data_IF_583122383756
#
_entry.id   IF_583122383756
#
_cell.length_a   1.000
_cell.length_b   1.000
_cell.length_c   1.000
_cell.angle_alpha   90.00
_cell.angle_beta   90.00
_cell.angle_gamma   90.00
#
_symmetry.space_group_name_H-M   'P 1'
#
loop_
_entity.id
_entity.type
_entity.pdbx_description
1 polymer ?
#
# COMPACT_ATOMS: atom_id res chain seq x y z
N UNK A 1 -5.56 -20.87 -30.30
CA UNK A 1 -5.06 -19.60 -30.64
C UNK A 1 -5.25 -19.75 -31.77
N UNK A 2 -5.66 -18.68 -32.08
CA UNK A 2 -6.36 -17.96 -34.24
C UNK A 2 -4.75 -17.89 -34.76
N UNK A 3 -5.20 -18.04 -35.78
CA UNK A 3 -3.72 -18.02 -36.94
C UNK A 3 -3.53 -16.62 -37.17
N UNK A 4 -4.45 -15.51 -37.05
CA UNK A 4 -4.36 -14.02 -36.89
C UNK A 4 -3.44 -13.76 -35.49
N UNK A 5 -4.15 -14.04 -34.38
CA UNK A 5 -3.02 -13.71 -33.42
C UNK A 5 -1.94 -14.74 -33.33
N UNK A 6 -1.49 -15.74 -33.96
CA UNK A 6 -0.34 -16.46 -34.10
C UNK A 6 0.66 -15.64 -34.75
N UNK A 7 0.02 -15.22 -36.29
CA UNK A 7 0.84 -14.49 -37.16
C UNK A 7 1.45 -13.09 -36.40
N UNK A 8 0.35 -12.73 -35.31
CA UNK A 8 0.48 -11.11 -35.23
C UNK A 8 1.50 -11.30 -33.99
N UNK A 9 2.08 -12.28 -32.94
CA UNK A 9 2.37 -12.41 -32.27
C UNK A 9 4.46 -12.82 -32.66
N UNK A 10 4.38 -13.62 -33.83
CA UNK A 10 5.54 -13.84 -34.65
C UNK A 10 6.10 -12.41 -35.13
N UNK A 11 5.03 -11.72 -35.54
CA UNK A 11 5.65 -10.49 -36.22
C UNK A 11 6.08 -9.74 -35.75
N UNK A 12 5.94 -9.87 -34.42
CA UNK A 12 6.44 -9.08 -32.76
C UNK A 12 5.30 -7.73 -32.16
N UNK A 13 4.57 -7.68 -32.97
CA UNK A 13 3.53 -7.29 -32.97
C UNK A 13 2.68 -7.22 -31.54
N UNK A 14 2.36 -6.04 -31.19
CA UNK A 14 1.50 -6.25 -30.10
C UNK A 14 0.40 -6.15 -30.39
N UNK A 15 -0.50 -7.40 -29.29
CA UNK A 15 -1.91 -8.24 -29.73
C UNK A 15 -3.06 -7.00 -29.26
N UNK A 16 -4.33 -6.84 -29.90
CA UNK A 16 -5.12 -5.98 -29.35
C UNK A 16 -5.44 -6.46 -27.85
N UNK A 17 -6.37 -5.74 -27.28
CA UNK A 17 -7.10 -6.34 -25.87
C UNK A 17 -7.66 -7.60 -26.17
N UNK A 18 -8.63 -7.69 -27.17
CA UNK A 18 -9.02 -9.03 -27.73
C UNK A 18 -7.96 -10.32 -27.77
N UNK A 19 -7.17 -9.97 -28.34
CA UNK A 19 -6.11 -10.87 -29.01
C UNK A 19 -5.36 -11.33 -27.11
N UNK A 20 -4.58 -10.43 -26.27
CA UNK A 20 -4.27 -10.58 -25.03
C UNK A 20 -5.55 -11.57 -24.51
N UNK A 21 -6.40 -10.81 -24.50
CA UNK A 21 -7.51 -12.06 -23.53
C UNK A 21 -7.79 -13.82 -24.49
N UNK A 22 -7.44 -13.61 -25.40
CA UNK A 22 -7.88 -14.89 -26.19
C UNK A 22 -6.67 -15.38 -26.15
N UNK A 23 -5.06 -15.18 -25.75
CA UNK A 23 -4.27 -15.86 -25.80
C UNK A 23 -3.79 -16.46 -24.29
N UNK A 24 -4.37 -15.60 -23.12
CA UNK A 24 -4.43 -16.00 -21.79
C UNK A 24 -6.41 -17.01 -21.80
N UNK A 25 -7.09 -16.90 -22.65
CA UNK A 25 -8.11 -18.15 -22.75
C UNK A 25 -7.47 -19.43 -23.22
N UNK A 26 -6.59 -19.02 -24.51
CA UNK A 26 -6.17 -20.53 -24.68
C UNK A 26 -5.09 -21.21 -24.06
N UNK A 27 -4.14 -20.32 -23.28
CA UNK A 27 -2.96 -20.97 -22.18
C UNK A 27 -3.04 -21.25 -21.14
N UNK A 28 -4.90 -20.90 -20.09
CA UNK A 28 -4.86 -20.82 -19.26
C UNK A 28 -5.28 -22.80 -18.98
N UNK A 29 -6.43 -22.92 -20.11
CA UNK A 29 -6.57 -24.50 -19.80
C UNK A 29 -5.42 -25.53 -19.78
N UNK A 30 -4.48 -25.52 -20.60
CA UNK A 30 -3.09 -25.84 -19.85
C UNK A 30 -2.72 -26.26 -19.09
N UNK A 31 -2.27 -24.89 -18.40
CA UNK A 31 -2.07 -24.50 -17.28
C UNK A 31 -2.81 -25.30 -16.39
N UNK A 32 -3.92 -25.51 -16.46
CA UNK A 32 -5.18 -26.12 -15.51
C UNK A 32 -5.23 -27.34 -15.28
N UNK A 33 -4.66 -28.32 -16.25
CA UNK A 33 -4.87 -29.76 -16.61
C UNK A 33 -3.41 -30.20 -15.80
N UNK A 34 -3.06 -29.23 -15.67
CA UNK A 34 -1.34 -29.50 -15.03
C UNK A 34 -1.27 -29.13 -13.52
N UNK A 35 -1.73 -28.27 -12.54
CA UNK A 35 -2.20 -27.56 -11.62
C UNK A 35 -3.59 -26.44 -11.91
N UNK A 36 -4.51 -27.12 -11.12
CA UNK A 36 -5.93 -26.54 -11.16
C UNK A 36 -5.85 -25.22 -10.00
N UNK A 37 -5.12 -25.28 -9.10
CA UNK A 37 -4.38 -23.74 -8.29
C UNK A 37 -3.40 -23.57 -8.11
N UNK A 38 -2.93 -22.50 -9.20
CA UNK A 38 -1.43 -22.26 -9.67
C UNK A 38 -1.42 -21.32 -8.91
N UNK A 39 -0.48 -20.64 -7.72
CA UNK A 39 -0.15 -20.07 -7.12
C UNK A 39 0.73 -18.79 -8.41
N UNK A 40 0.49 -17.34 -7.66
CA UNK A 40 0.81 -15.85 -8.09
C UNK A 40 2.19 -16.42 -8.53
N UNK A 41 3.60 -16.96 -7.79
CA UNK A 41 4.80 -17.39 -8.27
C UNK A 41 5.03 -18.40 -9.47
N UNK A 42 4.12 -18.93 -9.40
CA UNK A 42 3.87 -20.10 -11.31
C UNK A 42 3.56 -19.06 -12.05
N UNK A 43 2.05 -18.66 -11.87
CA UNK A 43 1.68 -17.83 -13.15
C UNK A 43 2.38 -16.72 -13.66
N UNK A 44 3.48 -16.36 -13.10
CA UNK A 44 4.31 -15.27 -13.34
C UNK A 44 5.63 -16.44 -13.93
N UNK A 45 6.30 -17.40 -13.74
CA UNK A 45 6.99 -17.78 -14.32
C UNK A 45 6.52 -18.40 -15.48
N UNK A 46 5.39 -18.75 -16.21
CA UNK A 46 4.62 -18.74 -17.31
C UNK A 46 4.67 -17.52 -17.88
N UNK A 47 4.51 -16.32 -17.29
CA UNK A 47 4.22 -15.19 -18.18
C UNK A 47 5.75 -14.81 -18.48
N UNK A 48 6.58 -14.71 -17.66
CA UNK A 48 8.03 -14.41 -18.17
C UNK A 48 8.41 -14.92 -19.61
N UNK A 49 8.02 -16.81 -19.24
CA UNK A 49 8.48 -17.39 -20.63
C UNK A 49 7.47 -17.06 -21.64
N UNK A 50 6.67 -16.64 -21.56
CA UNK A 50 5.50 -16.22 -22.56
C UNK A 50 6.12 -15.29 -23.65
N UNK A 51 6.79 -14.10 -22.82
CA UNK A 51 6.96 -13.11 -23.38
C UNK A 51 8.38 -13.58 -23.23
N UNK A 52 9.43 -14.07 -23.18
CA UNK A 52 10.75 -14.80 -23.70
C UNK A 52 10.70 -15.20 -25.42
N UNK A 53 9.29 -15.89 -25.46
CA UNK A 53 8.53 -16.41 -26.85
C UNK A 53 7.98 -15.29 -27.70
N UNK A 54 7.30 -14.47 -27.14
CA UNK A 54 6.64 -13.05 -27.81
C UNK A 54 6.82 -11.79 -27.03
N UNK A 55 7.85 -11.32 -27.39
CA UNK A 55 8.55 -9.95 -26.65
C UNK A 55 7.78 -8.67 -26.67
N UNK A 56 6.43 -8.86 -27.64
CA UNK A 56 5.34 -7.96 -27.86
C UNK A 56 4.13 -8.14 -26.81
N UNK A 57 4.26 -8.94 -26.05
CA UNK A 57 3.23 -9.28 -24.69
C UNK A 57 3.91 -8.83 -23.43
N UNK A 58 4.91 -8.25 -23.49
CA UNK A 58 5.68 -7.34 -22.30
C UNK A 58 5.29 -6.10 -22.18
N UNK A 59 5.16 -5.31 -21.15
CA UNK A 59 4.78 -4.51 -20.42
C UNK A 59 6.19 -3.26 -20.59
N UNK A 60 5.73 -2.82 -21.84
CA UNK A 60 6.94 -1.88 -22.46
C UNK A 60 6.16 -0.66 -22.19
N UNK A 61 6.17 0.49 -22.34
CA UNK A 61 5.85 1.75 -22.22
C UNK A 61 7.12 2.96 -22.49
N UNK A 62 6.57 3.64 -23.57
CA UNK A 62 7.78 4.64 -23.92
C UNK A 62 9.01 3.78 -24.16
N UNK A 63 9.56 2.93 -24.84
CA UNK A 63 10.87 1.80 -24.69
C UNK A 63 10.63 1.65 -23.77
N UNK A 64 10.38 1.59 -22.29
CA UNK A 64 11.19 1.14 -20.93
C UNK A 64 10.03 -0.08 -20.51
N UNK A 65 10.82 -0.52 -20.23
CA UNK A 65 10.39 -2.18 -19.36
C UNK A 65 9.60 -1.78 -18.21
N UNK A 66 8.37 -2.11 -17.97
CA UNK A 66 7.49 -1.51 -16.22
C UNK A 66 7.69 -2.42 -16.11
N UNK A 67 7.85 -3.11 -14.27
CA UNK A 67 7.71 -3.77 -13.17
C UNK A 67 8.31 -5.10 -13.78
N UNK A 68 9.72 -5.26 -14.96
CA UNK A 68 9.82 -6.46 -14.71
C UNK A 68 8.98 -7.19 -16.54
N UNK A 69 8.38 -6.33 -16.86
CA UNK A 69 8.29 -6.62 -18.46
C UNK A 69 6.75 -7.83 -17.98
N UNK A 70 6.14 -8.42 -16.76
CA UNK A 70 5.12 -9.61 -17.23
C UNK A 70 4.06 -9.32 -16.53
N UNK A 71 3.95 -8.30 -15.57
CA UNK A 71 3.12 -8.04 -14.36
C UNK A 71 1.71 -8.09 -15.36
N UNK A 72 1.44 -7.18 -16.21
CA UNK A 72 -0.18 -6.83 -16.61
C UNK A 72 -0.40 -8.96 -16.78
N UNK A 73 0.57 -9.44 -17.31
CA UNK A 73 0.27 -10.57 -18.19
C UNK A 73 0.12 -11.68 -16.96
N UNK A 74 1.00 -11.66 -16.28
CA UNK A 74 0.73 -12.57 -14.92
C UNK A 74 -0.85 -12.40 -14.07
N UNK A 75 -0.81 -10.69 -13.77
CA UNK A 75 -2.20 -10.34 -13.43
C UNK A 75 -3.51 -11.10 -13.92
N UNK A 76 -3.39 -11.29 -15.53
CA UNK A 76 -4.34 -11.69 -15.96
C UNK A 76 -4.73 -12.94 -16.54
N UNK A 77 -3.47 -13.71 -16.25
CA UNK A 77 -3.68 -15.23 -15.27
C UNK A 77 -4.04 -15.56 -14.11
N UNK A 78 -3.99 -14.20 -12.80
CA UNK A 78 -4.17 -14.69 -12.29
C UNK A 78 -5.85 -14.19 -11.75
N UNK A 79 -5.94 -13.25 -12.44
CA UNK A 79 -7.76 -12.77 -12.54
C UNK A 79 -8.50 -14.07 -13.53
N UNK A 80 -7.92 -14.90 -14.28
CA UNK A 80 -8.18 -15.54 -15.54
C UNK A 80 -8.48 -17.06 -13.90
N UNK A 81 -7.38 -17.45 -13.40
CA UNK A 81 -7.10 -18.69 -12.44
C UNK A 81 -8.45 -18.33 -11.68
N UNK A 82 -8.62 -17.48 -10.67
CA UNK A 82 -9.61 -16.96 -9.59
C UNK A 82 -10.97 -16.73 -10.65
N UNK A 83 -11.28 -16.27 -10.77
CA UNK A 83 -12.50 -16.86 -11.97
C UNK A 83 -12.49 -18.18 -12.29
N UNK A 84 -12.09 -18.73 -12.46
CA UNK A 84 -12.00 -20.75 -12.96
C UNK A 84 -12.31 -21.20 -10.97
N UNK A 85 -12.14 -20.59 -10.58
CA UNK A 85 -11.76 -21.23 -9.10
C UNK A 85 -13.11 -20.76 -8.19
N UNK A 86 -13.95 -19.68 -8.96
CA UNK A 86 -14.94 -19.00 -8.23
C UNK A 86 -15.78 -19.73 -7.86
N UNK A 87 -16.19 -21.00 -8.92
CA UNK A 87 -17.40 -21.60 -8.73
C UNK A 87 -16.88 -22.93 -7.31
N UNK A 88 -15.65 -23.04 -6.94
CA UNK A 88 -15.69 -23.96 -5.92
C UNK A 88 -15.77 -23.03 -4.52
N UNK A 89 -15.31 -21.82 -5.01
CA UNK A 89 -15.53 -21.18 -3.48
C UNK A 89 -16.61 -20.81 -2.76
N UNK A 90 -18.35 -20.75 -3.59
CA UNK A 90 -19.09 -20.58 -3.07
C UNK A 90 -19.61 -21.99 -2.28
N UNK A 91 -19.53 -23.08 -2.69
CA UNK A 91 -19.05 -24.69 -2.26
C UNK A 91 -18.14 -25.25 -0.95
N UNK A 92 -17.32 -23.94 -0.66
CA UNK A 92 -16.41 -23.66 0.51
C UNK A 92 -17.10 -22.64 1.88
N UNK A 93 -17.67 -21.63 0.92
CA UNK A 93 -18.32 -20.19 1.80
C UNK A 93 -20.03 -20.73 2.76
N UNK A 94 -20.61 -22.48 1.89
CA UNK A 94 -21.63 -23.11 2.59
C UNK A 94 -20.96 -23.77 3.60
N UNK A 95 -20.12 -24.40 3.24
CA UNK A 95 -19.28 -25.22 4.59
C UNK A 95 -18.50 -24.83 5.79
N UNK A 96 -18.23 -23.52 5.64
CA UNK A 96 -17.46 -22.51 6.64
C UNK A 96 -18.86 -21.91 7.33
N UNK A 97 -19.92 -21.32 6.74
CA UNK A 97 -21.02 -21.35 7.25
C UNK A 97 -21.40 -22.00 8.46
N UNK A 98 -21.51 -23.00 8.37
CA UNK A 98 -21.79 -24.62 8.78
C UNK A 98 -20.82 -24.58 10.30
N UNK A 99 -19.57 -24.34 10.46
CA UNK A 99 -18.99 -24.39 11.47
C UNK A 99 -18.78 -23.49 12.32
N UNK A 100 -19.06 -22.04 11.67
CA UNK A 100 -19.32 -21.01 12.47
C UNK A 100 -20.61 -21.08 13.98
N UNK A 101 -21.32 -21.72 13.06
CA UNK A 101 -23.17 -21.85 14.11
C UNK A 101 -22.50 -22.70 15.43
N UNK A 102 -21.37 -23.62 15.22
CA UNK A 102 -21.08 -24.57 16.45
C UNK A 102 -20.12 -23.71 17.19
N UNK A 103 -19.18 -23.01 17.57
CA UNK A 103 -17.92 -22.16 17.92
C UNK A 103 -18.78 -20.94 19.04
N UNK A 104 -19.33 -21.22 20.02
CA UNK A 104 -20.03 -20.24 20.71
C UNK A 104 -18.94 -20.42 22.08
N UNK A 105 -17.60 -19.97 21.68
CA UNK A 105 -17.14 -20.09 22.94
C UNK A 105 -16.45 -19.12 23.85
N UNK A 106 -16.39 -18.26 24.71
CA UNK A 106 -15.22 -17.62 24.74
C UNK A 106 -13.87 -17.65 24.58
N UNK A 107 -13.10 -17.11 23.64
CA UNK A 107 -11.77 -17.07 23.39
C UNK A 107 -11.45 -15.72 22.84
N UNK A 108 -9.84 -15.38 23.88
CA UNK A 108 -9.28 -14.18 23.76
C UNK A 108 -9.61 -14.06 21.91
N UNK A 109 -9.70 -13.03 21.73
CA UNK A 109 -9.77 -12.75 20.24
C UNK A 109 -8.37 -13.03 19.73
N UNK A 110 -8.44 -14.03 19.03
CA UNK A 110 -6.75 -14.65 18.54
C UNK A 110 -6.32 -13.80 17.18
N UNK A 111 -5.38 -12.61 17.12
CA UNK A 111 -5.11 -12.76 16.20
C UNK A 111 -4.84 -13.82 14.95
N UNK A 112 -5.28 -13.54 13.63
CA UNK A 112 -4.91 -14.50 12.96
C UNK A 112 -3.45 -14.77 12.00
N UNK A 113 -3.42 -16.20 11.70
CA UNK A 113 -1.71 -16.14 11.00
C UNK A 113 -1.10 -15.39 9.95
N UNK A 114 -2.57 -14.24 9.24
CA UNK A 114 -1.61 -13.36 8.27
C UNK A 114 -1.54 -11.99 9.32
N UNK A 115 -1.70 -11.78 10.54
CA UNK A 115 -1.33 -10.92 10.89
C UNK A 115 0.13 -10.36 11.42
N UNK A 116 0.94 -12.01 11.70
CA UNK A 116 2.55 -11.85 11.24
C UNK A 116 3.13 -12.08 9.91
N UNK A 117 1.94 -11.76 8.99
CA UNK A 117 2.86 -11.69 7.92
C UNK A 117 3.66 -10.42 7.06
N UNK A 118 4.44 -10.76 6.90
CA UNK A 118 5.40 -9.57 6.66
C UNK A 118 5.99 -9.02 7.55
N UNK A 119 5.88 -8.97 8.88
CA UNK A 119 6.59 -8.56 10.07
C UNK A 119 8.04 -9.29 10.12
N UNK A 120 9.22 -8.65 10.92
CA UNK A 120 10.20 -9.42 11.38
C UNK A 120 10.19 -9.16 12.84
N UNK A 121 9.58 -8.04 13.58
CA UNK A 121 9.81 -8.02 15.06
C UNK A 121 7.80 -8.08 15.51
N UNK A 122 6.82 -8.73 14.69
CA UNK A 122 5.54 -9.13 15.84
C UNK A 122 5.14 -8.81 17.03
N UNK A 123 6.08 -9.55 17.72
CA UNK A 123 6.04 -9.46 19.37
C UNK A 123 7.90 -9.88 19.60
N UNK A 124 8.07 -8.82 20.24
CA UNK A 124 9.53 -9.38 20.94
C UNK A 124 9.20 -10.34 22.22
N UNK A 125 10.38 -11.16 22.08
CA UNK A 125 10.02 -12.32 23.39
C UNK A 125 10.71 -11.99 24.36
N UNK A 126 11.95 -10.91 24.15
CA UNK A 126 12.35 -10.56 25.73
C UNK A 126 12.36 -9.10 25.67
N UNK A 127 12.70 -8.66 27.31
CA UNK A 127 13.00 -7.01 27.23
C UNK A 127 14.34 -6.66 26.23
N UNK A 128 14.66 -5.15 25.55
CA UNK A 128 15.72 -4.74 25.64
C UNK A 128 16.37 -5.20 26.16
N UNK A 129 18.12 -5.06 25.76
CA UNK A 129 19.23 -5.42 26.91
C UNK A 129 19.26 -3.81 28.17
N UNK A 130 19.53 -4.26 28.49
CA UNK A 130 19.51 -2.54 30.16
C UNK A 130 17.57 -2.58 30.46
N UNK A 131 16.69 -3.34 29.75
CA UNK A 131 15.88 -2.59 29.95
C UNK A 131 14.77 -3.55 31.22
N UNK A 132 14.21 -3.30 31.89
CA UNK A 132 13.38 -3.56 33.15
C UNK A 132 11.92 -3.54 33.09
N UNK A 133 11.03 -3.79 33.41
CA UNK A 133 9.76 -3.61 33.20
C UNK A 133 9.23 -2.35 34.05
N UNK A 134 9.96 -1.80 35.11
CA UNK A 134 9.89 -0.77 35.66
C UNK A 134 10.77 0.79 34.61
N UNK A 135 11.24 0.23 34.17
CA UNK A 135 12.12 1.12 33.12
C UNK A 135 11.18 1.63 32.13
N UNK A 136 10.31 0.64 31.71
CA UNK A 136 9.88 0.50 30.87
C UNK A 136 8.66 1.54 30.48
N UNK A 137 7.93 1.44 31.81
CA UNK A 137 6.57 2.54 32.42
C UNK A 137 7.58 3.99 32.61
N UNK A 138 8.68 4.07 33.22
CA UNK A 138 9.64 5.43 33.28
C UNK A 138 9.66 5.48 31.78
N UNK A 139 9.75 5.12 31.00
CA UNK A 139 9.98 6.01 29.77
C UNK A 139 8.79 5.99 28.95
N UNK A 140 7.72 4.92 29.36
CA UNK A 140 6.62 5.46 28.47
C UNK A 140 5.67 6.40 29.09
N UNK A 141 6.09 7.17 30.66
CA UNK A 141 5.94 8.47 31.18
C UNK A 141 6.53 9.27 30.57
N UNK A 142 7.96 9.26 30.14
CA UNK A 142 8.80 10.37 29.68
C UNK A 142 7.89 10.42 28.59
N UNK A 143 7.91 9.77 27.42
CA UNK A 143 6.88 9.98 26.10
C UNK A 143 5.85 10.92 26.15
N UNK A 144 4.88 10.41 26.95
CA UNK A 144 3.64 11.08 27.75
C UNK A 144 3.82 12.52 27.72
N UNK A 145 4.88 12.45 28.66
CA UNK A 145 5.28 14.21 29.01
C UNK A 145 5.86 14.83 27.95
N UNK A 146 7.04 14.02 27.10
CA UNK A 146 7.04 15.10 25.93
C UNK A 146 5.84 15.16 24.78
N UNK A 147 4.97 14.14 24.35
CA UNK A 147 3.63 14.84 23.20
C UNK A 147 3.01 16.06 24.03
N UNK A 148 2.95 15.73 25.40
CA UNK A 148 2.17 17.05 26.23
C UNK A 148 2.54 18.31 25.86
N UNK A 149 3.98 18.54 25.74
CA UNK A 149 4.94 20.04 25.37
C UNK A 149 5.17 19.80 24.07
N UNK A 150 4.90 18.67 23.54
CA UNK A 150 5.55 19.07 21.66
C UNK A 150 4.82 19.42 20.91
N UNK A 151 4.62 20.85 20.17
CA UNK A 151 3.71 21.36 18.79
C UNK A 151 3.79 20.31 18.07
N UNK A 152 1.69 20.14 17.15
CA UNK A 152 2.48 19.74 15.91
C UNK A 152 2.67 20.20 15.34
N UNK A 153 3.48 19.45 14.32
CA UNK A 153 4.56 19.58 13.01
C UNK A 153 5.98 19.85 13.81
N UNK A 154 6.25 20.08 14.87
CA UNK A 154 7.33 19.78 15.95
C UNK A 154 8.17 18.87 15.92
N UNK A 155 9.28 18.99 15.14
CA UNK A 155 10.53 17.79 14.66
C UNK A 155 10.56 16.19 15.80
N UNK A 156 10.31 15.25 15.79
CA UNK A 156 10.98 14.41 16.79
C UNK A 156 12.50 14.13 16.80
N UNK A 157 12.79 14.56 17.91
CA UNK A 157 14.34 14.90 18.31
C UNK A 157 14.38 12.90 18.29
N UNK A 158 16.12 13.19 18.21
CA UNK A 158 16.47 11.63 18.03
C UNK A 158 16.75 11.05 19.52
N UNK A 159 16.87 11.52 20.64
CA UNK A 159 15.97 11.14 21.87
C UNK A 159 14.64 10.36 21.91
N UNK A 160 14.21 11.05 21.35
CA UNK A 160 12.24 10.69 21.28
C UNK A 160 12.77 9.28 20.59
N UNK A 161 12.87 9.53 19.34
CA UNK A 161 12.69 8.31 18.62
C UNK A 161 13.68 7.27 19.48
N UNK A 162 15.09 7.20 20.37
CA UNK A 162 15.31 6.57 21.09
C UNK A 162 14.43 5.70 21.77
N UNK A 163 13.70 6.37 22.43
CA UNK A 163 12.61 5.90 23.30
C UNK A 163 11.47 4.94 22.78
N UNK A 164 11.58 5.60 21.49
CA UNK A 164 10.13 5.03 20.94
C UNK A 164 11.07 2.81 20.90
N UNK A 165 12.39 3.09 20.47
CA UNK A 165 12.75 1.95 20.23
C UNK A 165 13.32 0.75 21.78
N UNK A 166 13.49 1.87 22.46
CA UNK A 166 13.37 0.95 23.44
C UNK A 166 11.90 0.60 24.30
N UNK A 167 11.51 1.13 24.25
CA UNK A 167 9.79 1.10 24.30
C UNK A 167 8.92 0.23 23.82
N UNK A 168 9.93 -0.76 22.38
CA UNK A 168 9.05 -1.32 21.46
C UNK A 168 8.37 -2.35 21.89
N UNK A 169 8.93 -3.04 23.03
CA UNK A 169 7.90 -4.31 23.60
C UNK A 169 6.70 -4.25 24.47
N UNK A 170 6.87 -3.04 24.85
CA UNK A 170 5.15 -2.78 25.73
C UNK A 170 4.51 -2.07 24.90
N UNK A 171 5.26 -1.20 23.64
CA UNK A 171 3.81 -1.07 23.10
C UNK A 171 3.29 -1.88 21.57
N UNK A 172 4.32 -3.17 21.67
CA UNK A 172 3.66 -4.08 20.53
C UNK A 172 2.69 -5.36 21.68
N UNK A 173 3.44 -5.51 22.61
CA UNK A 173 2.34 -6.02 24.40
C UNK A 173 0.84 -5.23 23.83
N UNK A 174 1.05 -4.10 24.21
CA UNK A 174 -0.50 -3.14 24.39
C UNK A 174 -1.02 -3.23 22.75
N UNK A 175 -0.27 -3.41 21.66
CA UNK A 175 -1.29 -3.58 20.31
C UNK A 175 -1.35 -4.88 20.14
N UNK A 176 -0.94 -6.17 20.27
CA UNK A 176 -1.18 -7.43 20.22
C UNK A 176 -2.23 -7.67 21.16
N UNK A 177 -2.18 -7.02 22.84
CA UNK A 177 -3.47 -7.41 23.28
C UNK A 177 -4.75 -6.61 22.98
N UNK A 178 -5.10 -6.26 21.65
CA UNK A 178 -6.10 -5.28 21.25
C UNK A 178 -6.26 -4.31 22.03
N UNK A 179 -6.11 -3.54 22.65
CA UNK A 179 -6.32 -2.15 23.50
C UNK A 179 -6.88 -1.50 22.08
N UNK A 180 -7.92 -0.54 22.85
CA UNK A 180 -8.87 0.32 22.31
C UNK A 180 -7.69 1.38 21.60
N UNK A 181 -8.05 1.79 20.33
CA UNK A 181 -6.87 3.48 19.85
C UNK A 181 -6.80 4.67 21.02
N UNK A 182 -8.08 4.68 21.92
CA UNK A 182 -8.21 5.68 22.74
C UNK A 182 -6.65 5.15 23.85
N UNK A 183 -7.01 3.86 24.74
CA UNK A 183 -5.39 3.73 25.69
C UNK A 183 -4.55 3.94 24.85
N UNK A 184 -4.59 3.37 23.18
CA UNK A 184 -3.29 3.67 22.45
C UNK A 184 -2.25 4.66 22.33
N UNK A 185 -3.53 5.92 22.34
CA UNK A 185 -3.23 7.47 22.29
C UNK A 185 -2.43 7.99 23.56
N UNK A 186 -3.62 7.43 24.25
CA UNK A 186 -3.16 8.55 25.86
C UNK A 186 -1.93 7.04 26.48
N UNK A 187 -2.02 6.41 26.19
CA UNK A 187 -0.25 5.54 26.63
C UNK A 187 0.65 5.64 25.99
N UNK A 188 1.08 5.95 24.54
CA UNK A 188 1.73 5.45 23.13
C UNK A 188 1.46 6.95 22.48
N UNK A 189 1.21 7.83 22.75
CA UNK A 189 0.95 9.37 22.01
C UNK A 189 1.84 9.60 20.43
N UNK A 190 3.01 9.00 21.31
CA UNK A 190 4.26 9.67 19.80
C UNK A 190 3.93 8.61 18.80
N UNK A 191 3.59 7.08 18.88
CA UNK A 191 2.97 6.15 17.51
C UNK A 191 2.49 6.87 16.94
N UNK A 192 1.22 8.18 17.01
CA UNK A 192 0.58 8.73 16.32
C UNK A 192 1.09 9.93 15.58
N UNK A 193 2.19 9.92 16.14
CA UNK A 193 3.11 11.57 15.26
C UNK A 193 4.20 10.39 14.09
N UNK A 194 3.74 11.00 12.86
CA UNK A 194 4.63 10.65 11.49
C UNK A 194 5.99 10.33 11.63
N UNK A 195 6.84 10.52 12.79
CA UNK A 195 8.10 10.20 12.60
C UNK A 195 8.22 9.08 13.87
N UNK A 196 7.18 9.05 14.68
CA UNK A 196 7.46 7.86 15.52
C UNK A 196 6.47 6.48 14.95
N UNK A 197 5.03 6.60 14.04
CA UNK A 197 4.95 5.54 13.24
C UNK A 197 6.00 5.30 12.05
N UNK A 198 7.03 5.53 11.56
CA UNK A 198 7.70 5.39 10.96
C UNK A 198 8.79 4.59 11.06
N UNK A 199 9.26 5.12 12.33
CA UNK A 199 10.03 4.35 13.36
C UNK A 199 9.59 3.00 13.43
N UNK A 200 8.14 2.68 14.02
CA UNK A 200 7.39 1.82 14.74
C UNK A 200 7.79 0.68 13.54
N UNK A 201 7.13 0.96 12.27
CA UNK A 201 6.76 0.42 11.32
C UNK A 201 7.89 -0.29 10.92
N UNK A 202 9.33 0.72 10.59
CA UNK A 202 11.00 -0.10 10.39
C UNK A 202 11.16 -0.95 11.47
N UNK A 203 11.28 -0.84 12.06
CA UNK A 203 11.12 -1.73 13.45
C UNK A 203 10.57 -3.26 13.36
N UNK A 204 9.36 -3.33 13.16
CA UNK A 204 8.11 -4.32 12.58
C UNK A 204 8.37 -5.01 11.22
N UNK A 205 8.96 -4.55 10.34
CA UNK A 205 8.91 -4.97 8.91
C UNK A 205 10.61 -5.07 8.22
N UNK A 206 11.43 -3.98 8.85
CA UNK A 206 12.59 -4.05 8.15
C UNK A 206 12.48 -2.82 6.86
N UNK A 207 11.49 -2.16 6.91
CA UNK A 207 11.16 -1.10 5.85
C UNK A 207 11.04 -0.02 6.17
N UNK A 208 11.61 1.23 5.75
CA UNK A 208 11.93 2.57 5.84
C UNK A 208 11.08 3.18 5.40
N UNK A 209 9.88 3.96 5.72
CA UNK A 209 8.66 4.30 4.67
C UNK A 209 9.41 5.78 3.49
N UNK A 210 9.76 6.94 4.58
CA UNK A 210 10.56 8.01 3.91
C UNK A 210 11.33 7.69 2.63
N UNK A 211 12.80 6.80 2.84
CA UNK A 211 13.70 6.30 2.19
C UNK A 211 12.95 5.93 0.66
N UNK A 212 12.07 4.62 1.21
CA UNK A 212 11.37 3.98 0.00
C UNK A 212 10.29 4.75 -0.93
N UNK A 213 9.55 5.56 -0.26
CA UNK A 213 8.48 6.45 -0.48
C UNK A 213 9.47 7.68 -1.95
N UNK A 214 10.70 8.38 -1.53
CA UNK A 214 11.48 9.21 -2.41
C UNK A 214 12.31 8.32 -3.07
N UNK A 215 12.85 6.83 -3.18
CA UNK A 215 13.28 5.89 -4.38
C UNK A 215 12.18 6.09 -5.07
N UNK A 216 11.32 5.50 -4.66
CA UNK A 216 10.41 5.48 -5.53
C UNK A 216 9.33 6.21 -6.21
N UNK A 217 9.76 7.57 -6.18
CA UNK A 217 9.24 9.07 -6.46
C UNK A 217 10.08 9.11 -7.94
N UNK A 218 11.73 9.53 -7.33
CA UNK A 218 12.18 9.43 -7.97
C UNK A 218 12.70 8.71 -9.38
N UNK A 219 12.17 7.53 -9.18
CA UNK A 219 12.36 6.38 -10.06
C UNK A 219 10.64 6.45 -11.03
N UNK A 220 9.95 6.73 -10.30
CA UNK A 220 8.32 6.51 -11.11
C UNK A 220 7.65 7.92 -11.47
N UNK A 221 7.84 8.68 -10.76
CA UNK A 221 7.46 10.48 -11.01
C UNK A 221 7.23 10.40 -12.61
N UNK A 222 8.05 10.94 -12.75
CA UNK A 222 8.47 10.84 -14.35
C UNK A 222 7.59 9.74 -15.35
N UNK A 223 7.90 8.64 -15.27
CA UNK A 223 6.95 7.75 -15.78
C UNK A 223 5.41 8.02 -15.44
N UNK A 224 4.54 8.40 -14.41
CA UNK A 224 3.36 8.39 -14.06
C UNK A 224 3.02 10.03 -15.02
N UNK A 225 3.81 10.84 -14.83
CA UNK A 225 4.02 12.42 -15.22
C UNK A 225 3.43 12.26 -16.85
N UNK A 226 4.18 11.45 -17.64
CA UNK A 226 4.52 11.12 -18.85
C UNK A 226 3.21 10.64 -19.51
N UNK A 227 2.94 9.21 -18.89
CA UNK A 227 1.47 8.54 -19.36
C UNK A 227 0.14 9.44 -19.14
N UNK A 228 0.21 10.37 -18.11
CA UNK A 228 -0.71 11.28 -18.25
C UNK A 228 -0.91 12.27 -19.23
N UNK A 229 0.22 12.86 -19.14
CA UNK A 229 0.67 13.37 -20.53
C UNK A 229 0.09 13.15 -22.05
N UNK A 230 0.49 11.98 -21.98
CA UNK A 230 0.01 11.16 -23.37
C UNK A 230 -1.68 10.79 -23.24
N UNK A 231 -2.17 11.33 -22.32
CA UNK A 231 -4.09 10.82 -22.13
C UNK A 231 -4.42 12.70 -22.30
N UNK A 232 -3.55 13.86 -22.35
CA UNK A 232 -4.27 14.82 -22.16
C UNK A 232 -5.62 15.36 -23.37
N UNK A 233 -4.74 14.66 -24.27
CA UNK A 233 -6.03 14.71 -25.62
C UNK A 233 -7.62 14.18 -25.55
N UNK A 234 -8.04 13.20 -24.09
CA UNK A 234 -9.10 12.93 -24.11
C UNK A 234 -9.73 13.30 -22.76
N UNK A 235 -8.61 14.07 -21.97
CA UNK A 235 -9.53 14.54 -20.33
C UNK A 235 -8.57 15.90 -20.56
N UNK A 236 -10.15 16.72 -20.63
CA UNK A 236 -9.89 18.17 -20.30
C UNK A 236 -9.21 18.48 -18.57
N UNK A 237 -10.26 18.01 -17.91
CA UNK A 237 -9.58 17.76 -16.44
C UNK A 237 -7.78 17.40 -16.01
N UNK A 238 -7.35 16.81 -16.85
CA UNK A 238 -6.15 16.56 -16.78
C UNK A 238 -5.37 17.93 -17.08
N UNK A 239 -5.53 18.40 -18.55
CA UNK A 239 -5.08 19.62 -18.69
C UNK A 239 -4.92 20.96 -17.39
N UNK A 240 -6.16 20.87 -17.22
CA UNK A 240 -6.71 21.81 -16.00
C UNK A 240 -5.42 21.76 -15.00
N UNK A 241 -5.36 20.54 -14.51
CA UNK A 241 -4.46 19.95 -13.40
C UNK A 241 -3.22 20.34 -13.58
N UNK A 242 -2.42 19.97 -14.89
CA UNK A 242 -1.17 20.27 -15.61
C UNK A 242 -0.81 21.55 -15.31
N UNK A 243 -1.65 22.65 -15.72
CA UNK A 243 -1.64 24.26 -15.96
C UNK A 243 -1.83 24.99 -14.75
N UNK A 244 -2.31 23.95 -13.79
CA UNK A 244 -2.33 24.63 -12.56
C UNK A 244 -0.70 24.46 -11.95
N UNK A 245 -0.02 23.22 -12.57
CA UNK A 245 1.24 23.14 -12.02
C UNK A 245 2.14 23.90 -12.77
N UNK A 246 2.41 23.98 -14.31
CA UNK A 246 2.85 25.12 -14.78
C UNK A 246 2.69 26.17 -13.88
N UNK A 247 1.67 27.22 -13.88
CA UNK A 247 1.22 28.76 -13.38
C UNK A 247 1.51 28.75 -11.82
N UNK A 248 2.06 27.56 -11.29
CA UNK A 248 2.41 27.74 -9.96
C UNK A 248 3.42 28.60 -9.46
N UNK A 249 3.13 29.48 -8.75
CA UNK A 249 4.59 30.39 -8.23
C UNK A 249 5.82 29.72 -6.72
N UNK A 250 5.09 28.25 -7.02
CA UNK A 250 6.17 27.55 -5.60
C UNK A 250 6.95 26.56 -6.75
N UNK A 251 8.09 26.23 -6.04
CA UNK A 251 8.00 24.17 -7.20
C UNK A 251 7.04 23.49 -6.31
N UNK A 252 6.43 22.72 -7.07
CA UNK A 252 5.30 21.30 -6.80
C UNK A 252 6.27 20.29 -6.63
N UNK A 253 6.56 19.66 -5.68
CA UNK A 253 7.14 18.54 -5.59
C UNK A 253 6.61 17.42 -6.55
N UNK A 254 7.53 16.54 -7.19
CA UNK A 254 6.59 15.11 -8.15
C UNK A 254 5.55 14.37 -7.14
N UNK A 255 5.77 14.34 -6.23
CA UNK A 255 4.63 13.56 -5.53
C UNK A 255 3.14 13.84 -5.55
N UNK A 256 3.23 15.47 -5.12
CA UNK A 256 1.82 16.04 -5.36
C UNK A 256 1.40 15.92 -6.56
N UNK A 257 2.03 16.20 -7.61
CA UNK A 257 1.99 16.17 -9.16
C UNK A 257 1.37 14.78 -9.43
N UNK A 258 1.93 13.86 -8.97
CA UNK A 258 1.82 12.35 -8.81
C UNK A 258 0.68 11.99 -8.30
N UNK A 259 0.65 12.37 -6.78
CA UNK A 259 -1.22 12.08 -6.48
C UNK A 259 -2.29 13.11 -7.10
N UNK A 260 -1.56 13.75 -7.33
CA UNK A 260 -3.18 14.88 -7.43
C UNK A 260 -3.71 14.30 -9.44
N UNK A 261 -2.89 13.40 -9.98
CA UNK A 261 -3.10 13.14 -11.38
C UNK A 261 -3.58 11.74 -11.16
N UNK A 262 -3.26 11.33 -9.99
CA UNK A 262 -4.15 9.99 -9.98
C UNK A 262 -5.55 10.01 -9.44
N UNK A 263 -5.73 10.59 -8.56
CA UNK A 263 -7.05 11.25 -8.22
C UNK A 263 -8.23 11.95 -9.58
N UNK A 264 -7.40 12.87 -10.06
CA UNK A 264 -8.01 13.05 -10.99
C UNK A 264 -8.00 12.22 -11.93
N UNK A 265 -7.40 10.97 -12.43
CA UNK A 265 -7.70 9.68 -13.04
C UNK A 265 -8.73 8.72 -12.50
N UNK A 266 -8.85 8.67 -11.47
CA UNK A 266 -9.81 7.90 -10.83
C UNK A 266 -11.24 8.39 -10.54
N UNK A 267 -11.57 9.61 -10.66
CA UNK A 267 -13.02 10.40 -10.33
C UNK A 267 -12.61 10.61 -8.83
N UNK A 268 -11.75 10.47 -8.18
CA UNK A 268 -11.63 11.04 -6.44
C UNK A 268 -11.28 12.88 -6.43
N UNK A 269 -12.02 12.89 -5.65
CA UNK A 269 -12.47 14.59 -5.23
C UNK A 269 -11.18 14.73 -4.46
N UNK A 270 -10.24 15.67 -4.67
CA UNK A 270 -9.24 16.26 -3.96
C UNK A 270 -9.38 16.62 -2.65
N UNK A 271 -10.42 17.22 -2.41
CA UNK A 271 -10.99 17.19 -0.76
C UNK A 271 -10.87 15.87 -0.36
N UNK A 272 -11.26 15.00 -0.67
CA UNK A 272 -11.43 13.61 -0.40
C UNK A 272 -10.12 13.25 0.61
N UNK A 273 -9.14 13.71 0.05
CA UNK A 273 -7.98 13.43 0.26
C UNK A 273 -6.94 14.69 1.02
N UNK A 274 -7.42 15.67 0.75
CA UNK A 274 -6.56 16.60 1.41
C UNK A 274 -7.42 17.58 1.82
N UNK A 275 -7.29 17.73 2.98
CA UNK A 275 -7.96 18.75 3.56
C UNK A 275 -7.01 19.82 4.06
N UNK A 276 -7.50 21.24 3.16
CA UNK A 276 -6.63 22.29 3.10
C UNK A 276 -7.27 23.11 4.18
N UNK A 277 -6.03 23.72 5.12
CA UNK A 277 -6.09 24.39 6.49
C UNK A 277 -5.38 25.68 5.67
N UNK A 278 -5.55 26.77 6.68
CA UNK A 278 -4.73 28.15 6.46
C UNK A 278 -3.35 27.59 7.42
N UNK A 279 -2.50 27.99 7.04
CA UNK A 279 -0.83 27.69 7.27
C UNK A 279 -0.98 28.35 8.87
N UNK A 280 -1.74 29.64 9.13
CA UNK A 280 -1.61 30.19 10.54
C UNK A 280 -2.38 29.32 11.41
N UNK A 281 -2.94 28.01 11.24
CA UNK A 281 -3.98 27.21 11.93
C UNK A 281 -3.09 26.39 12.66
N UNK A 282 -3.26 26.12 14.16
CA UNK A 282 -2.52 25.07 14.85
C UNK A 282 -2.61 23.90 14.42
N UNK A 283 -2.56 22.34 14.77
CA UNK A 283 -2.91 21.67 14.47
C UNK A 283 -3.58 20.82 15.99
N UNK A 284 -3.71 21.77 16.94
CA UNK A 284 -4.57 21.31 18.26
C UNK A 284 -5.95 21.92 17.82
N UNK A 285 -5.63 23.41 16.99
CA UNK A 285 -6.91 24.33 16.48
C UNK A 285 -7.73 23.56 15.62
N UNK A 286 -6.68 22.28 14.94
CA UNK A 286 -7.61 21.73 13.33
C UNK A 286 -7.78 20.63 14.74
N UNK A 287 -7.46 19.66 15.42
CA UNK A 287 -7.74 18.36 16.24
C UNK A 287 -9.19 18.62 16.90
N UNK A 288 -9.24 20.73 17.68
CA UNK A 288 -10.74 20.76 17.89
C UNK A 288 -11.83 21.03 17.02
N UNK A 289 -11.47 21.20 15.73
CA UNK A 289 -11.86 21.61 14.41
C UNK A 289 -13.38 20.35 14.39
N UNK A 290 -14.31 20.48 14.64
CA UNK A 290 -15.32 19.54 14.11
C UNK A 290 -15.89 19.34 12.79
N UNK A 291 -15.00 19.48 11.79
CA UNK A 291 -14.99 19.36 10.73
C UNK A 291 -13.95 18.19 10.12
N UNK A 292 -13.13 17.51 10.72
CA UNK A 292 -12.18 16.44 10.15
C UNK A 292 -13.37 15.39 9.68
N UNK A 293 -12.93 14.70 8.70
CA UNK A 293 -13.87 13.61 7.75
C UNK A 293 -13.62 12.36 8.87
N UNK A 294 -14.74 11.65 8.89
CA UNK A 294 -14.39 10.21 9.39
C UNK A 294 -13.47 9.61 9.01
N UNK A 295 -12.81 9.45 7.82
CA UNK A 295 -12.06 9.06 6.91
C UNK A 295 -10.81 9.62 6.91
N UNK A 296 -9.68 8.77 6.78
CA UNK A 296 -8.35 9.41 6.87
C UNK A 296 -7.61 10.60 5.83
N UNK A 297 -7.66 11.19 5.87
CA UNK A 297 -7.31 12.72 5.00
C UNK A 297 -6.14 13.50 5.90
N UNK A 298 -5.23 13.84 4.51
CA UNK A 298 -4.12 14.56 4.74
C UNK A 298 -4.16 16.26 4.88
N UNK A 299 -3.85 16.64 6.05
CA UNK A 299 -4.00 18.03 5.88
C UNK A 299 -2.84 18.54 5.61
N UNK A 300 -3.20 19.94 4.49
CA UNK A 300 -2.01 20.02 3.71
C UNK A 300 -2.33 21.88 3.78
N UNK A 301 -1.62 22.81 3.69
CA UNK A 301 -1.51 23.88 4.14
C UNK A 301 -1.23 24.74 2.65
#
# INVERSE_FOLDING_TARGET
>A
MSDSLMKCLKEGKRPTPKGRREFINTTAPNIFKICEKPGKKNLSKIARKAIETYPSLSDVWCNELLAGGCESLTRSFVFKFENLNRRDAFSSLKRSLKRAEEDNSNNEMKLSASSMYGCLNWQPKMLPIGESNESQTEKQNQMIKISSVTKPGEELSEQTLTLLKETYYSQRKDINSLKNITFLLNSWPLLFSEKGFFQHFHILTGIYIPELMQNSIQKKASIIINFFKSLLHKNNSLKETFQRYEEAESEVSDLEIVVSLLLQHFGEKSEAVFTPIDSSVTAKDVESMLILPSTPCLISS
#
